data_IF_772957705437
#
_entry.id   IF_772957705437
#
_cell.length_a   1.000
_cell.length_b   1.000
_cell.length_c   1.000
_cell.angle_alpha   90.00
_cell.angle_beta   90.00
_cell.angle_gamma   90.00
#
_symmetry.space_group_name_H-M   'P 1'
#
loop_
_entity.id
_entity.type
_entity.pdbx_description
1 polymer ?
#
# COMPACT_ATOMS: atom_id res chain seq x y z
N UNK A 1 -5.61 -14.01 -13.76
CA UNK A 1 -6.46 -13.34 -12.76
C UNK A 1 -7.61 -13.08 -12.12
N UNK A 2 -8.00 -13.66 -11.05
CA UNK A 2 -9.27 -13.57 -10.33
C UNK A 2 -9.48 -12.50 -9.75
N UNK A 3 -10.82 -12.44 -9.67
CA UNK A 3 -11.70 -11.30 -8.97
C UNK A 3 -11.18 -10.91 -7.80
N UNK A 4 -10.89 -11.29 -6.39
CA UNK A 4 -10.37 -11.16 -5.47
C UNK A 4 -8.94 -10.67 -5.66
N UNK A 5 -7.94 -11.20 -6.44
CA UNK A 5 -6.73 -10.21 -7.05
C UNK A 5 -6.53 -9.37 -7.24
N UNK A 6 -7.43 -8.77 -8.21
CA UNK A 6 -7.52 -7.46 -8.94
C UNK A 6 -7.84 -6.65 -7.59
N UNK A 7 -9.13 -6.75 -6.57
CA UNK A 7 -9.40 -5.93 -5.75
C UNK A 7 -8.13 -5.88 -4.35
N UNK A 8 -7.33 -7.09 -4.57
CA UNK A 8 -6.37 -6.75 -3.20
C UNK A 8 -5.20 -5.66 -3.86
N UNK A 9 -4.70 -6.22 -5.80
CA UNK A 9 -3.95 -5.15 -6.19
C UNK A 9 -4.52 -3.63 -6.16
N UNK A 10 -6.32 -3.99 -6.64
CA UNK A 10 -6.39 -1.98 -6.24
C UNK A 10 -6.60 -1.51 -5.21
N UNK A 11 -6.42 -2.22 -3.86
CA UNK A 11 -6.35 -1.45 -3.29
C UNK A 11 -4.64 -1.34 -2.19
N UNK A 12 -3.99 -2.12 -2.83
CA UNK A 12 -2.55 -1.87 -2.87
C UNK A 12 -2.22 -0.83 -3.11
N UNK A 13 -2.30 -0.24 -4.50
CA UNK A 13 -2.14 0.96 -5.01
C UNK A 13 -2.43 2.21 -4.72
N UNK A 14 -3.76 2.02 -4.30
CA UNK A 14 -4.68 3.37 -3.51
C UNK A 14 -3.56 3.21 -1.58
N UNK A 15 -3.34 2.00 -1.21
CA UNK A 15 -2.71 2.33 -0.21
C UNK A 15 -0.99 3.00 -0.38
N UNK A 16 -0.37 2.34 -1.51
CA UNK A 16 1.13 3.21 -1.85
C UNK A 16 0.53 4.70 -2.44
N UNK A 17 -0.31 5.15 -3.07
CA UNK A 17 -0.29 6.42 -3.07
C UNK A 17 -0.66 7.25 -2.50
N UNK A 18 -1.80 7.01 -1.13
CA UNK A 18 -1.74 7.54 -0.15
C UNK A 18 -0.73 7.54 1.18
N UNK A 19 -0.21 6.06 1.54
CA UNK A 19 0.33 6.21 2.76
C UNK A 19 1.37 5.47 2.81
N UNK A 20 2.16 5.53 1.40
CA UNK A 20 3.80 5.07 1.21
C UNK A 20 4.36 6.32 1.61
N UNK A 21 5.36 5.72 3.10
CA UNK A 21 6.05 6.09 3.43
C UNK A 21 7.48 5.55 3.20
N UNK A 22 8.60 6.33 2.65
CA UNK A 22 9.37 5.37 2.53
C UNK A 22 10.53 5.11 4.21
N UNK A 23 10.57 3.86 3.83
CA UNK A 23 11.97 3.48 5.38
C UNK A 23 13.30 4.46 5.22
N UNK A 24 13.56 4.90 6.41
CA UNK A 24 14.81 5.54 7.19
C UNK A 24 16.10 4.84 6.62
N UNK A 25 16.60 5.08 5.52
CA UNK A 25 17.88 4.66 6.06
C UNK A 25 19.17 3.95 4.48
N UNK A 26 18.44 4.31 3.56
CA UNK A 26 18.58 4.26 1.89
C UNK A 26 18.25 5.82 1.56
N UNK A 27 19.40 6.14 1.20
CA UNK A 27 19.04 7.68 -0.39
C UNK A 27 17.63 7.84 0.04
N UNK A 28 17.11 8.41 1.03
CA UNK A 28 15.48 9.21 0.72
C UNK A 28 15.41 9.92 -0.26
N UNK A 29 15.52 9.50 -1.41
CA UNK A 29 15.22 10.97 -2.55
C UNK A 29 13.53 10.94 -2.54
N UNK A 30 12.83 11.96 -1.79
CA UNK A 30 11.78 12.34 -1.73
C UNK A 30 10.96 12.51 -3.23
N UNK A 31 12.07 12.50 -4.34
CA UNK A 31 11.57 12.65 -5.62
C UNK A 31 10.89 11.27 -6.12
N UNK A 32 11.98 10.24 -5.25
CA UNK A 32 11.30 9.13 -5.66
C UNK A 32 10.09 8.36 -4.96
N UNK A 33 9.86 8.76 -3.67
CA UNK A 33 8.62 8.56 -3.05
C UNK A 33 6.95 9.65 -3.91
N UNK A 34 7.64 10.51 -4.34
CA UNK A 34 6.55 10.99 -5.07
C UNK A 34 6.23 10.28 -6.34
N UNK A 35 7.37 9.71 -7.23
CA UNK A 35 7.68 9.42 -8.91
C UNK A 35 6.99 7.70 -7.74
N UNK A 36 7.16 7.41 -6.61
CA UNK A 36 6.57 5.96 -6.45
C UNK A 36 4.63 5.93 -6.30
N UNK A 37 4.18 7.10 -5.79
CA UNK A 37 3.20 7.74 -5.39
C UNK A 37 2.16 7.80 -6.67
N UNK A 38 3.05 8.85 -7.37
CA UNK A 38 2.33 8.85 -9.00
C UNK A 38 2.15 7.67 -9.92
N UNK A 39 3.14 6.85 -9.86
CA UNK A 39 3.23 5.29 -10.67
C UNK A 39 2.10 4.56 -9.77
N UNK A 40 2.12 4.64 -8.82
CA UNK A 40 0.68 4.05 -7.82
C UNK A 40 -0.69 4.63 -8.39
N UNK A 41 -1.18 5.73 -8.71
CA UNK A 41 -2.20 6.34 -8.99
C UNK A 41 -2.60 6.30 -10.21
N UNK A 42 -1.65 5.80 -11.22
CA UNK A 42 -1.64 6.08 -12.63
C UNK A 42 -2.46 4.51 -12.64
N UNK A 43 -1.38 3.24 -12.15
CA UNK A 43 -1.88 1.64 -12.07
C UNK A 43 -3.10 1.48 -11.27
N UNK A 44 -3.76 2.26 -10.85
CA UNK A 44 -5.22 2.17 -9.90
C UNK A 44 -6.04 2.62 -11.08
N UNK A 45 -5.80 4.08 -11.34
CA UNK A 45 -6.49 5.16 -12.57
C UNK A 45 -6.88 3.73 -13.42
N UNK A 46 -6.39 3.22 -14.27
CA UNK A 46 -6.14 2.57 -15.29
C UNK A 46 -6.47 1.16 -14.79
N UNK A 47 -6.40 0.46 -13.71
CA UNK A 47 -6.93 -0.77 -13.41
C UNK A 47 -8.73 -0.40 -13.38
N UNK A 48 -9.21 0.71 -12.72
CA UNK A 48 -10.54 1.02 -12.21
C UNK A 48 -10.91 1.47 -13.96
N UNK A 49 -10.26 1.55 -14.82
CA UNK A 49 -10.67 1.99 -15.85
C UNK A 49 -10.99 0.34 -17.02
N UNK A 50 -10.07 -0.02 -16.54
CA UNK A 50 -10.96 -1.81 -16.87
C UNK A 50 -11.58 -2.56 -16.36
N UNK A 51 -11.83 -2.20 -15.19
CA UNK A 51 -12.91 -2.92 -13.80
C UNK A 51 -13.65 -1.94 -13.15
N UNK A 52 -14.58 -1.01 -13.76
CA UNK A 52 -15.28 -0.03 -13.08
C UNK A 52 -15.85 -0.81 -11.67
N UNK A 53 -15.90 -1.96 -11.38
CA UNK A 53 -16.58 -2.74 -9.99
C UNK A 53 -15.44 -2.63 -9.07
N UNK A 54 -14.07 -2.01 -8.97
CA UNK A 54 -13.29 -1.74 -8.06
C UNK A 54 -13.95 -0.50 -7.73
N UNK A 55 -14.35 0.73 -8.36
CA UNK A 55 -14.72 1.79 -7.78
C UNK A 55 -15.41 2.00 -6.54
N UNK A 56 -16.38 0.31 -6.36
CA UNK A 56 -17.24 0.56 -4.57
C UNK A 56 -15.98 0.20 -3.93
N UNK A 57 -15.10 0.07 -3.57
CA UNK A 57 -14.01 -0.51 -2.98
C UNK A 57 -13.08 0.42 -2.38
N UNK A 58 -13.00 1.85 -2.79
CA UNK A 58 -12.58 2.95 -2.43
C UNK A 58 -13.29 3.49 -1.30
N UNK A 59 -14.86 3.38 -1.55
CA UNK A 59 -15.62 3.99 -0.57
C UNK A 59 -15.95 2.92 0.77
N UNK A 60 -15.50 2.03 1.19
CA UNK A 60 -15.81 1.24 2.16
C UNK A 60 -14.14 1.60 3.35
N UNK A 61 -13.08 1.98 3.13
CA UNK A 61 -12.17 1.61 3.93
C UNK A 61 -11.43 2.86 4.51
N UNK A 62 -11.53 3.83 4.37
CA UNK A 62 -11.24 4.73 5.54
C UNK A 62 -10.57 4.93 6.88
N UNK A 63 -10.30 3.75 7.14
CA UNK A 63 -9.84 3.55 8.49
C UNK A 63 -8.29 2.43 8.43
N UNK A 64 -7.34 2.22 8.28
CA UNK A 64 -6.18 1.72 8.78
C UNK A 64 -6.31 1.31 10.08
N UNK A 65 -6.86 0.80 10.98
CA UNK A 65 -6.39 0.55 12.67
C UNK A 65 -5.15 0.26 12.62
N UNK A 66 -4.14 0.54 12.24
CA UNK A 66 -2.82 0.23 12.66
C UNK A 66 -2.84 -0.61 13.85
N UNK A 67 -2.20 -1.74 13.76
CA UNK A 67 -2.44 -2.25 14.98
C UNK A 67 -0.77 -2.84 15.05
N UNK A 68 0.12 -1.77 15.47
CA UNK A 68 1.29 -2.35 15.18
C UNK A 68 1.52 -3.76 16.14
N UNK A 69 2.12 -4.63 15.29
CA UNK A 69 2.20 -5.84 15.58
C UNK A 69 3.94 -5.92 16.24
N UNK A 70 3.57 -5.68 17.62
CA UNK A 70 5.02 -5.83 18.70
C UNK A 70 5.57 -7.24 18.41
N UNK A 71 5.94 -7.55 16.97
CA UNK A 71 7.44 -8.23 17.43
C UNK A 71 8.30 -7.87 18.44
N UNK A 72 7.85 -8.68 19.65
CA UNK A 72 9.09 -8.98 20.17
C UNK A 72 9.75 -10.28 20.18
N UNK A 73 10.96 -9.97 18.70
CA UNK A 73 11.97 -10.81 18.55
C UNK A 73 12.82 -10.56 19.82
N UNK A 74 13.40 -11.29 20.82
CA UNK A 74 13.92 -10.63 21.75
C UNK A 74 14.44 -12.18 22.84
N UNK A 75 15.13 -13.37 22.35
CA UNK A 75 15.49 -14.07 22.67
C UNK A 75 17.24 -13.50 22.91
N UNK A 76 17.33 -13.33 24.32
CA UNK A 76 18.61 -13.72 25.12
C UNK A 76 18.68 -14.68 26.08
N UNK A 77 18.89 -15.80 25.23
CA UNK A 77 20.14 -16.85 26.08
C UNK A 77 21.33 -16.31 26.61
N UNK A 78 22.04 -16.25 27.76
CA UNK A 78 23.40 -15.89 28.37
C UNK A 78 23.09 -16.38 29.71
N UNK A 79 24.24 -17.26 29.07
CA UNK A 79 25.15 -18.68 29.73
C UNK A 79 24.63 -18.69 31.53
#
# INVERSE_FOLDING_TARGET
>A
MTKENRERGYKHLRDLEHNYVALPGRDHDLEKTDVLKGRAKISADEMLKKHPELSQLDEDKSEPEVKPKEEEHGKKRKR
#
